data_IF_106765957923
#
_entry.id   IF_106765957923
#
_cell.length_a   1.000
_cell.length_b   1.000
_cell.length_c   1.000
_cell.angle_alpha   90.00
_cell.angle_beta   90.00
_cell.angle_gamma   90.00
#
_symmetry.space_group_name_H-M   'P 1'
#
loop_
_entity.id
_entity.type
_entity.pdbx_description
1 polymer ?
#
# COMPACT_ATOMS: atom_id res chain seq x y z
N UNK A 1 -4.03 -0.89 57.55
CA UNK A 1 -4.03 0.53 57.14
C UNK A 1 -3.72 0.18 55.34
N UNK A 2 -4.82 0.66 54.86
CA UNK A 2 -5.02 0.40 53.62
C UNK A 2 -3.97 1.11 52.65
N UNK A 3 -2.75 0.71 52.20
CA UNK A 3 -2.18 1.67 51.14
C UNK A 3 -2.98 2.10 50.08
N UNK A 4 -3.36 2.89 49.92
CA UNK A 4 -4.17 3.62 48.81
C UNK A 4 -2.83 3.58 47.49
N UNK A 5 -3.14 2.74 46.39
CA UNK A 5 -2.45 2.67 45.26
C UNK A 5 -2.28 4.41 44.93
N UNK A 6 -1.43 4.53 44.42
CA UNK A 6 -1.22 6.17 43.51
C UNK A 6 -1.58 6.27 42.35
N UNK A 7 -1.94 7.38 42.29
CA UNK A 7 -2.98 7.47 40.66
C UNK A 7 -2.08 7.14 39.91
N UNK A 8 -3.18 6.53 38.66
CA UNK A 8 -2.18 5.96 37.75
C UNK A 8 -1.18 6.74 36.72
N UNK A 9 -1.92 7.81 36.54
CA UNK A 9 -0.83 9.07 35.64
C UNK A 9 0.60 9.24 36.83
N UNK A 10 0.92 8.93 38.20
CA UNK A 10 1.90 9.31 38.40
C UNK A 10 2.80 7.57 38.43
N UNK A 11 2.09 6.88 38.58
CA UNK A 11 2.46 5.23 38.18
C UNK A 11 3.17 5.40 36.33
N UNK A 12 2.77 5.53 35.82
CA UNK A 12 2.31 5.79 34.28
C UNK A 12 4.08 6.67 34.16
N UNK A 13 4.06 7.76 34.82
CA UNK A 13 5.66 8.91 34.46
C UNK A 13 6.56 8.26 35.24
N UNK A 14 6.90 7.17 36.27
CA UNK A 14 7.36 6.43 37.19
C UNK A 14 8.14 5.67 36.13
N UNK A 15 6.90 4.73 35.37
CA UNK A 15 7.39 3.39 34.19
C UNK A 15 8.18 4.45 33.15
N UNK A 16 7.42 5.23 32.80
CA UNK A 16 7.94 6.06 31.64
C UNK A 16 9.64 6.44 32.04
N UNK A 17 9.80 7.15 32.90
CA UNK A 17 11.14 7.74 33.61
C UNK A 17 11.74 6.54 33.43
N UNK A 18 11.60 5.32 33.70
CA UNK A 18 12.78 3.67 34.07
C UNK A 18 12.97 3.22 32.73
N UNK A 19 12.00 3.41 31.70
CA UNK A 19 12.62 2.58 30.54
C UNK A 19 12.76 3.91 29.35
N UNK A 20 12.73 5.28 30.28
CA UNK A 20 13.88 6.09 29.40
C UNK A 20 14.88 5.92 29.00
N UNK A 21 15.73 5.48 29.93
CA UNK A 21 16.74 5.00 29.43
C UNK A 21 17.44 3.42 28.40
N UNK A 22 16.91 3.04 28.57
CA UNK A 22 16.27 1.89 27.35
C UNK A 22 16.03 2.55 26.09
N UNK A 23 15.07 3.60 26.15
CA UNK A 23 14.80 4.17 24.95
C UNK A 23 16.46 5.11 24.53
N UNK A 24 17.00 5.77 25.20
CA UNK A 24 18.40 6.18 24.97
C UNK A 24 19.64 5.20 24.46
N UNK A 25 19.15 3.89 24.98
CA UNK A 25 19.79 2.69 24.50
C UNK A 25 19.97 2.55 23.51
N UNK A 26 18.84 2.55 22.67
CA UNK A 26 18.61 2.05 21.20
C UNK A 26 19.58 2.45 20.37
N UNK A 27 19.76 1.60 19.20
CA UNK A 27 20.95 1.85 18.10
C UNK A 27 20.44 2.68 17.00
N UNK A 28 19.36 2.57 16.62
CA UNK A 28 18.68 2.89 15.24
C UNK A 28 17.64 4.03 15.64
N UNK A 29 17.75 5.47 14.99
CA UNK A 29 17.11 6.28 14.93
C UNK A 29 15.75 6.20 14.95
N UNK A 30 15.26 5.30 14.14
CA UNK A 30 13.86 5.00 13.93
C UNK A 30 13.32 3.96 14.88
N UNK A 31 14.47 3.16 15.90
CA UNK A 31 13.60 2.25 17.04
C UNK A 31 13.55 3.55 18.11
N UNK A 32 14.48 4.51 18.05
CA UNK A 32 13.98 5.86 19.28
C UNK A 32 12.38 6.58 19.23
N UNK A 33 12.21 6.64 17.52
CA UNK A 33 11.39 7.52 17.33
C UNK A 33 10.38 6.48 17.68
N UNK A 34 9.94 5.35 17.14
CA UNK A 34 8.89 4.32 17.18
C UNK A 34 8.75 4.04 19.01
N UNK A 35 9.89 3.94 19.81
CA UNK A 35 9.31 3.62 21.42
C UNK A 35 9.25 5.18 21.73
N UNK A 36 9.23 6.33 21.74
CA UNK A 36 8.67 7.42 21.92
C UNK A 36 7.36 7.58 21.33
N UNK A 37 6.75 7.15 20.50
CA UNK A 37 5.28 6.83 20.27
C UNK A 37 4.41 6.20 20.84
N UNK A 38 5.08 4.57 20.83
CA UNK A 38 4.58 3.62 21.37
C UNK A 38 4.37 4.33 23.32
N UNK A 39 5.11 5.24 23.28
CA UNK A 39 4.71 5.29 25.19
C UNK A 39 3.62 6.52 24.59
N UNK A 40 3.49 7.42 23.86
CA UNK A 40 2.66 8.82 23.78
C UNK A 40 1.12 8.22 23.11
N UNK A 41 1.33 6.87 22.50
CA UNK A 41 0.09 6.14 22.41
C UNK A 41 -0.32 5.26 23.66
N UNK A 42 0.25 5.60 24.76
CA UNK A 42 0.04 4.75 25.77
C UNK A 42 -0.93 5.40 26.74
N UNK A 43 -0.27 6.60 26.60
CA UNK A 43 -0.81 7.82 27.70
C UNK A 43 -2.30 7.95 27.15
N UNK A 44 -2.72 8.21 26.30
CA UNK A 44 -4.96 7.98 25.63
C UNK A 44 -5.19 7.18 26.55
N UNK A 45 -4.68 6.03 27.30
CA UNK A 45 -5.19 5.22 27.96
C UNK A 45 -5.19 5.02 28.98
N UNK A 46 -4.61 6.51 29.41
CA UNK A 46 -4.62 6.56 31.34
C UNK A 46 -6.02 6.71 32.00
N UNK A 47 -6.61 6.86 31.31
CA UNK A 47 -8.71 6.93 32.18
C UNK A 47 -8.79 6.08 32.03
N UNK A 48 -8.57 4.48 30.93
CA UNK A 48 -9.25 3.58 31.04
C UNK A 48 -8.16 2.82 32.33
N UNK A 49 -6.88 2.80 31.88
CA UNK A 49 -6.35 2.29 33.20
C UNK A 49 -6.31 2.38 34.74
N UNK A 50 -6.72 3.49 34.67
CA UNK A 50 -7.15 4.16 36.17
C UNK A 50 -8.14 3.28 36.20
N UNK A 51 -9.04 3.34 36.05
CA UNK A 51 -10.44 2.46 36.13
C UNK A 51 -10.21 0.92 36.35
N UNK A 52 -8.98 0.15 35.90
CA UNK A 52 -8.35 -1.23 35.88
C UNK A 52 -8.02 -1.31 37.14
N UNK A 53 -7.48 -0.42 37.48
CA UNK A 53 -6.90 -0.24 39.27
C UNK A 53 -6.39 -1.67 39.07
N UNK A 54 -5.39 -1.93 38.02
CA UNK A 54 -4.30 -2.61 38.28
C UNK A 54 -2.81 -2.90 39.26
N UNK A 55 -2.33 -3.43 39.82
CA UNK A 55 -1.49 -3.35 40.98
C UNK A 55 -0.24 -3.15 40.18
N UNK A 56 -0.19 -3.71 39.13
CA UNK A 56 1.15 -3.47 38.19
C UNK A 56 1.19 -2.65 37.11
N UNK A 57 1.76 -1.08 37.04
CA UNK A 57 0.83 -0.25 36.32
C UNK A 57 1.97 -0.72 34.58
N UNK A 58 2.57 -1.24 34.51
CA UNK A 58 3.63 -1.68 33.51
C UNK A 58 2.54 -2.52 32.75
N UNK A 59 2.10 -3.75 33.21
CA UNK A 59 0.75 -4.48 32.63
C UNK A 59 -0.06 -3.49 31.94
N UNK A 60 -1.11 -2.63 31.98
CA UNK A 60 -2.27 -1.78 31.76
C UNK A 60 -1.04 -0.71 30.64
N UNK A 61 0.08 0.01 30.63
CA UNK A 61 0.95 0.13 29.81
C UNK A 61 0.70 -0.40 28.58
N UNK A 62 1.37 -1.87 28.81
CA UNK A 62 1.46 -3.07 27.37
C UNK A 62 0.51 -3.64 27.12
N UNK A 63 -0.84 -3.43 28.11
CA UNK A 63 -1.84 -3.72 27.30
C UNK A 63 -2.58 -2.50 26.18
N UNK A 64 -1.88 -1.59 26.82
CA UNK A 64 -2.71 0.12 26.22
C UNK A 64 -2.28 0.11 24.61
N UNK A 65 0.04 -0.25 24.94
CA UNK A 65 -0.14 -0.24 23.48
C UNK A 65 -0.06 -1.62 22.84
N UNK A 66 -0.23 -2.47 23.25
CA UNK A 66 -0.66 -3.76 22.08
C UNK A 66 -2.22 -3.46 21.34
N UNK A 67 -3.21 -2.83 22.63
CA UNK A 67 -4.75 -2.22 21.41
C UNK A 67 -3.94 -1.36 20.65
N UNK A 68 -3.30 0.00 20.49
CA UNK A 68 -2.93 0.57 19.40
C UNK A 68 -2.34 -0.18 18.46
N UNK A 69 -1.16 -1.21 18.63
CA UNK A 69 -0.72 -1.99 17.43
C UNK A 69 -1.86 -3.00 16.76
N UNK A 70 -3.04 -3.75 17.19
CA UNK A 70 -3.99 -4.13 16.84
C UNK A 70 -5.14 -3.08 15.95
N UNK A 71 -5.21 -2.05 16.46
CA UNK A 71 -5.95 -0.54 15.83
C UNK A 71 -5.04 -0.32 14.42
N UNK A 72 -3.67 -0.63 14.28
CA UNK A 72 -2.88 -0.05 13.30
C UNK A 72 -2.88 -1.53 12.52
N UNK A 73 -2.98 -2.73 12.48
CA UNK A 73 -3.05 -3.94 12.20
C UNK A 73 -4.14 -3.85 11.36
N UNK A 74 -5.26 -3.78 12.28
CA UNK A 74 -6.46 -3.92 11.29
C UNK A 74 -6.72 -2.89 10.40
N UNK A 75 -5.98 -1.50 10.43
CA UNK A 75 -6.22 -0.76 9.10
C UNK A 75 -5.49 -0.44 8.12
N UNK A 76 -4.37 -1.20 8.37
CA UNK A 76 -3.34 -1.81 7.44
C UNK A 76 -4.09 -3.17 6.57
N UNK A 77 -4.42 -4.06 7.06
CA UNK A 77 -5.13 -5.20 6.85
C UNK A 77 -6.84 -4.54 5.58
N UNK A 78 -7.40 -4.13 6.12
CA UNK A 78 -8.46 -2.82 5.41
C UNK A 78 -7.64 -2.65 4.18
N UNK A 79 -7.00 -1.78 4.37
CA UNK A 79 -5.93 -0.74 2.74
C UNK A 79 -5.60 -1.65 2.20
N UNK A 80 -4.81 -3.17 2.37
CA UNK A 80 -4.06 -4.23 1.51
C UNK A 80 -5.52 -4.72 0.64
N UNK A 81 -6.50 -5.25 1.42
CA UNK A 81 -7.48 -5.33 0.82
C UNK A 81 -8.87 -4.60 -0.46
N UNK A 82 -8.53 -3.29 0.05
CA UNK A 82 -8.78 -2.40 -1.00
C UNK A 82 -7.92 -2.30 -2.16
N UNK A 83 -6.47 -2.07 -1.58
CA UNK A 83 -5.29 -2.15 -2.71
C UNK A 83 -5.25 -3.42 -3.44
N UNK A 84 -5.87 -4.95 -3.28
CA UNK A 84 -5.70 -5.93 -3.57
C UNK A 84 -7.27 -5.73 -4.97
N UNK A 85 -8.21 -5.58 -4.20
CA UNK A 85 -9.51 -5.38 -5.31
C UNK A 85 -9.13 -4.61 -6.28
N UNK A 86 -8.48 -3.50 -6.18
CA UNK A 86 -7.97 -1.90 -7.11
C UNK A 86 -7.16 -2.77 -8.00
N UNK A 87 -5.87 -3.83 -8.05
CA UNK A 87 -5.41 -4.04 -8.58
C UNK A 87 -6.01 -5.21 -9.74
N UNK A 88 -7.10 -6.30 -8.60
CA UNK A 88 -7.55 -6.92 -9.65
C UNK A 88 -8.41 -6.17 -11.06
N UNK A 89 -9.08 -4.97 -10.61
CA UNK A 89 -10.08 -4.55 -11.68
C UNK A 89 -8.98 -3.91 -12.77
N UNK A 90 -7.58 -3.32 -12.09
CA UNK A 90 -7.08 -3.00 -12.98
C UNK A 90 -6.42 -4.00 -14.31
N UNK A 91 -5.80 -4.96 -13.83
CA UNK A 91 -5.51 -6.28 -14.53
C UNK A 91 -6.89 -6.61 -15.65
N UNK A 92 -8.15 -6.98 -14.58
CA UNK A 92 -8.97 -6.54 -15.75
C UNK A 92 -9.29 -6.05 -16.92
N UNK A 93 -9.27 -4.78 -16.29
CA UNK A 93 -8.68 -3.44 -17.68
C UNK A 93 -8.07 -3.94 -18.30
N UNK A 94 -6.78 -4.09 -18.19
CA UNK A 94 -5.62 -4.14 -19.19
C UNK A 94 -5.82 -5.58 -19.88
N UNK A 95 -6.13 -6.49 -19.88
CA UNK A 95 -6.45 -7.67 -20.53
C UNK A 95 -7.42 -7.33 -21.09
N UNK A 96 -8.45 -6.34 -21.11
CA UNK A 96 -9.01 -6.12 -21.91
C UNK A 96 -8.73 -5.19 -23.14
N UNK A 97 -8.30 -4.20 -22.43
CA UNK A 97 -6.89 -3.18 -23.67
C UNK A 97 -6.00 -4.43 -24.47
N UNK A 98 -5.58 -5.65 -24.08
CA UNK A 98 -4.10 -6.31 -24.75
C UNK A 98 -5.44 -6.86 -25.59
N UNK A 99 -6.69 -7.28 -25.49
CA UNK A 99 -7.21 -7.96 -26.41
C UNK A 99 -7.78 -7.20 -28.13
N UNK A 100 -8.38 -6.03 -27.56
CA UNK A 100 -8.55 -4.69 -28.48
C UNK A 100 -7.58 -4.30 -29.11
N UNK A 101 -5.98 -4.32 -28.85
CA UNK A 101 -4.63 -3.62 -29.59
C UNK A 101 -4.44 -5.06 -30.35
N UNK A 102 -4.64 -6.08 -29.90
CA UNK A 102 -4.13 -7.49 -30.73
C UNK A 102 -5.07 -7.45 -32.06
N UNK A 103 -7.18 -6.77 -31.87
CA UNK A 103 -7.86 -6.82 -32.68
C UNK A 103 -7.35 -5.59 -33.60
N UNK A 104 -6.81 -4.76 -33.43
CA UNK A 104 -6.58 -3.36 -34.31
C UNK A 104 -5.27 -3.76 -34.95
N UNK A 105 -4.17 -4.30 -34.29
CA UNK A 105 -3.01 -5.04 -35.14
C UNK A 105 -3.36 -5.74 -36.32
N UNK A 106 -4.39 -6.89 -35.99
CA UNK A 106 -4.81 -7.34 -37.39
C UNK A 106 -5.26 -6.71 -38.20
N UNK A 107 -6.91 -6.14 -38.36
CA UNK A 107 -7.25 -4.60 -38.98
C UNK A 107 -5.86 -4.15 -39.82
N UNK A 108 -4.69 -3.85 -39.47
CA UNK A 108 -3.76 -2.91 -39.86
C UNK A 108 -2.67 -3.71 -40.88
N UNK A 109 -2.73 -4.37 -40.17
CA UNK A 109 -2.40 -6.04 -41.17
C UNK A 109 -2.53 -6.15 -42.70
N UNK A 110 -3.94 -6.30 -42.06
CA UNK A 110 -5.18 -6.80 -43.44
C UNK A 110 -5.71 -5.76 -44.41
N UNK A 111 -4.91 -4.47 -43.81
CA UNK A 111 -5.48 -3.20 -44.26
C UNK A 111 -3.78 -3.19 -45.56
N UNK A 112 -3.23 -3.73 -44.67
CA UNK A 112 -1.56 -3.12 -45.19
C UNK A 112 -1.52 -4.15 -46.63
N UNK A 113 -2.21 -5.37 -46.23
CA UNK A 113 -1.80 -6.17 -47.73
C UNK A 113 -2.53 -5.93 -48.67
N UNK A 114 -3.49 -5.61 -48.25
CA UNK A 114 -4.64 -5.31 -49.07
C UNK A 114 -3.85 -3.38 -50.40
N UNK A 115 -3.32 -2.83 -49.39
CA UNK A 115 -2.65 -2.08 -50.15
C UNK A 115 -1.80 -2.38 -51.04
N UNK A 116 -0.58 -3.13 -50.42
CA UNK A 116 0.17 -3.55 -51.06
C UNK A 116 -0.06 -4.09 -52.45
N UNK A 117 -1.15 -4.94 -52.48
CA UNK A 117 -1.96 -5.87 -53.34
C UNK A 117 -2.03 -4.38 -54.88
N UNK A 118 -2.84 -3.80 -54.03
CA UNK A 118 -3.55 -2.54 -55.22
C UNK A 118 -2.16 -1.52 -56.06
N UNK A 119 -1.30 -1.22 -54.77
CA UNK A 119 0.24 -1.17 -55.45
C UNK A 119 0.49 -1.98 -56.56
N UNK A 120 0.79 -2.81 -56.47
CA UNK A 120 1.18 -4.61 -57.22
C UNK A 120 0.79 -4.02 -58.72
N UNK A 121 -0.85 -4.29 -58.10
CA UNK A 121 -1.62 -4.11 -59.24
C UNK A 121 -1.78 -2.70 -60.19
N UNK A 122 -1.55 -1.42 -59.96
CA UNK A 122 -1.45 -0.64 -60.49
C UNK A 122 0.02 -0.43 -61.60
N UNK A 123 0.61 -0.57 -60.17
CA UNK A 123 1.97 -0.95 -61.36
C UNK A 123 1.80 -1.53 -62.51
N UNK A 124 2.04 -2.62 -62.26
CA UNK A 124 1.79 -3.56 -63.44
C UNK A 124 1.02 -2.84 -64.95
N UNK A 125 -0.53 -2.53 -64.56
CA UNK A 125 -1.15 -1.39 -65.16
C UNK A 125 -0.32 -0.46 -65.97
N UNK A 126 0.67 0.03 -64.75
CA UNK A 126 1.54 2.11 -65.62
C UNK A 126 2.31 0.99 -66.25
N UNK A 127 3.27 0.07 -66.05
CA UNK A 127 4.14 -0.89 -67.04
C UNK A 127 3.33 -0.93 -68.62
N UNK A 128 2.23 -1.73 -68.69
CA UNK A 128 1.30 -2.18 -69.60
C UNK A 128 1.22 -1.02 -70.47
N UNK A 129 1.07 -0.06 -69.67
CA UNK A 129 0.43 1.41 -70.78
C UNK A 129 1.42 1.73 -71.60
N UNK A 130 2.91 1.81 -70.68
CA UNK A 130 4.43 1.97 -71.43
C UNK A 130 5.05 1.54 -72.30
N UNK A 131 4.54 0.22 -72.28
CA UNK A 131 5.05 -0.76 -73.37
C UNK A 131 3.77 -0.50 -75.01
N UNK A 132 3.08 -0.24 -74.53
CA UNK A 132 1.67 -0.07 -75.64
C UNK A 132 1.75 1.80 -76.03
N UNK A 133 2.65 2.27 -75.65
CA UNK A 133 2.63 3.97 -76.19
C UNK A 133 4.78 3.79 -76.40
N UNK A 134 5.13 2.57 -76.63
CA UNK A 134 7.05 2.55 -76.89
C UNK A 134 6.48 1.66 -78.41
N UNK A 135 5.63 1.29 -78.69
CA UNK A 135 5.79 0.63 -79.88
C UNK A 135 5.07 1.66 -80.70
#
# INVERSE_FOLDING_TARGET
MGHTLPPFTLQFRREAKCFAEMGRGLLLREDKRLFKEMWQKAEFHIPAAEKAAHPLAITSILLSIDLEQEKAIFHLEEKVKTHAQQIEKLTEANQSKDVEILLLKGELEFLRKGIEQRLKAFRQEMLEIKYDYSS
#
